data_IF_509319762622
#
_entry.id   IF_509319762622
#
_cell.length_a   1.000
_cell.length_b   1.000
_cell.length_c   1.000
_cell.angle_alpha   90.00
_cell.angle_beta   90.00
_cell.angle_gamma   90.00
#
_symmetry.space_group_name_H-M   'P 1'
#
loop_
_entity.id
_entity.type
_entity.pdbx_description
1 polymer ?
#
# COMPACT_ATOMS: atom_id res chain seq x y z
N UNK A 1 -53.10 -51.70 -6.19
CA UNK A 1 -52.31 -51.32 -6.70
C UNK A 1 -50.91 -50.75 -6.54
N UNK A 2 -49.74 -50.79 -6.47
CA UNK A 2 -48.50 -49.91 -5.64
C UNK A 2 -48.35 -49.22 -6.53
N UNK A 3 -48.12 -48.00 -6.18
CA UNK A 3 -46.28 -47.50 -6.41
C UNK A 3 -45.78 -46.62 -5.32
N UNK A 4 -44.91 -46.58 -4.95
CA UNK A 4 -43.91 -45.66 -4.48
C UNK A 4 -43.40 -44.54 -3.44
N UNK A 5 -42.92 -44.60 -2.75
CA UNK A 5 -42.31 -43.82 -1.70
C UNK A 5 -41.43 -42.34 -2.45
N UNK A 6 -41.02 -41.45 -2.29
CA UNK A 6 -39.99 -40.59 -2.19
C UNK A 6 -40.55 -39.35 -0.98
N UNK A 7 -39.42 -40.00 -0.20
CA UNK A 7 -39.29 -39.42 1.39
C UNK A 7 -38.61 -37.65 0.38
N UNK A 8 -39.46 -36.73 0.07
CA UNK A 8 -38.57 -35.32 -0.06
C UNK A 8 -38.38 -34.85 1.13
N UNK A 9 -37.44 -34.88 1.98
CA UNK A 9 -36.89 -34.33 2.80
C UNK A 9 -36.64 -32.70 2.45
N UNK A 10 -37.90 -31.76 3.16
CA UNK A 10 -38.15 -30.19 3.41
C UNK A 10 -36.44 -29.63 4.13
N UNK A 11 -35.31 -29.92 3.73
CA UNK A 11 -34.27 -29.27 4.26
C UNK A 11 -34.71 -27.62 3.97
N UNK A 12 -34.56 -27.15 4.93
CA UNK A 12 -34.77 -25.41 5.05
C UNK A 12 -33.13 -25.22 4.68
N UNK A 13 -32.10 -25.23 3.80
CA UNK A 13 -31.44 -24.36 3.27
C UNK A 13 -31.62 -22.95 3.90
N UNK A 14 -31.02 -22.63 5.07
CA UNK A 14 -30.53 -21.07 5.05
C UNK A 14 -29.54 -20.61 4.65
N UNK A 15 -30.45 -19.41 3.51
CA UNK A 15 -29.74 -18.62 2.43
C UNK A 15 -28.84 -17.86 3.07
N UNK A 16 -27.64 -18.13 3.91
CA UNK A 16 -26.79 -16.85 4.06
C UNK A 16 -26.53 -16.25 3.05
N UNK A 17 -27.55 -15.37 3.30
CA UNK A 17 -26.82 -14.29 2.47
C UNK A 17 -25.02 -13.59 2.53
N UNK A 18 -24.32 -14.44 1.80
CA UNK A 18 -23.10 -13.83 1.87
C UNK A 18 -23.11 -12.27 2.34
N UNK A 19 -22.78 -11.34 3.11
CA UNK A 19 -22.91 -10.17 3.08
C UNK A 19 -21.01 -9.54 2.31
N UNK A 20 -21.96 -8.98 1.07
CA UNK A 20 -20.54 -7.86 0.83
C UNK A 20 -19.67 -7.78 2.03
N UNK A 21 -18.83 -8.48 2.12
CA UNK A 21 -17.77 -8.02 3.13
C UNK A 21 -16.88 -6.62 2.34
N UNK A 22 -17.58 -5.34 2.75
CA UNK A 22 -16.87 -4.10 2.54
C UNK A 22 -16.00 -3.91 3.85
N UNK A 23 -14.92 -4.54 3.51
CA UNK A 23 -13.75 -4.43 4.84
C UNK A 23 -13.96 -2.68 4.90
N UNK A 24 -14.52 -1.66 5.58
CA UNK A 24 -14.77 -0.61 6.73
C UNK A 24 -13.65 -0.76 7.37
N UNK A 25 -12.55 0.35 7.22
CA UNK A 25 -11.67 0.31 8.19
C UNK A 25 -12.39 1.01 9.28
N UNK A 26 -12.43 -0.23 10.44
CA UNK A 26 -12.19 -0.39 11.48
C UNK A 26 -11.84 0.97 12.51
N UNK A 27 -12.82 2.47 12.44
CA UNK A 27 -11.92 3.11 13.70
C UNK A 27 -12.02 2.34 15.13
N UNK A 28 -10.76 1.80 15.21
CA UNK A 28 -10.20 0.84 16.46
C UNK A 28 -8.74 0.39 16.13
N UNK A 29 -7.79 0.96 16.29
CA UNK A 29 -6.64 0.43 17.45
C UNK A 29 -5.83 -1.12 17.38
N UNK A 30 -6.37 -1.53 16.42
CA UNK A 30 -6.30 -2.70 16.53
C UNK A 30 -5.14 -3.70 15.88
N UNK A 31 -4.43 -2.54 14.73
CA UNK A 31 -2.97 -2.86 14.32
C UNK A 31 -2.18 -2.39 15.43
N UNK A 32 -2.15 -2.47 16.37
CA UNK A 32 -1.33 -1.77 17.40
C UNK A 32 -1.28 -3.10 18.65
N UNK A 33 -1.62 -3.66 18.53
CA UNK A 33 -1.77 -4.91 19.60
C UNK A 33 -0.77 -5.77 19.41
N UNK A 34 -0.51 -6.42 17.88
CA UNK A 34 0.80 -7.24 17.33
C UNK A 34 2.22 -6.79 17.38
N UNK A 35 2.37 -5.40 17.70
CA UNK A 35 3.69 -4.70 18.18
C UNK A 35 4.22 -4.78 19.40
N UNK A 36 3.51 -5.25 19.87
CA UNK A 36 3.65 -5.21 21.57
C UNK A 36 4.36 -5.66 22.50
N UNK A 37 5.30 -6.49 21.83
CA UNK A 37 6.66 -7.71 21.99
C UNK A 37 8.13 -7.80 21.50
N UNK A 38 8.60 -6.23 21.68
CA UNK A 38 10.14 -5.84 21.32
C UNK A 38 10.13 -5.30 22.70
N UNK A 39 10.39 -5.43 23.83
CA UNK A 39 10.99 -4.35 24.73
C UNK A 39 12.05 -3.50 25.04
N UNK A 40 11.83 -2.25 25.61
CA UNK A 40 12.42 -1.61 26.66
C UNK A 40 14.03 -0.73 26.43
N UNK A 41 14.69 0.25 26.98
CA UNK A 41 14.51 1.05 27.67
C UNK A 41 14.41 2.73 27.71
N UNK A 42 14.19 3.54 28.40
CA UNK A 42 14.23 5.19 29.02
C UNK A 42 15.01 6.13 28.24
N UNK A 43 13.63 7.10 28.12
CA UNK A 43 13.85 8.47 28.41
C UNK A 43 15.18 9.30 28.04
N UNK A 44 15.11 10.63 27.49
CA UNK A 44 15.33 11.75 27.67
C UNK A 44 14.31 12.76 26.82
N UNK A 45 14.26 13.57 27.51
CA UNK A 45 13.21 15.00 27.62
C UNK A 45 13.62 15.87 26.60
N UNK A 46 13.13 16.58 25.82
CA UNK A 46 13.51 17.72 25.02
C UNK A 46 12.02 18.23 24.02
N UNK A 47 12.07 19.63 25.05
CA UNK A 47 10.84 20.36 24.66
C UNK A 47 10.75 20.20 23.24
N UNK A 48 8.78 20.22 22.86
CA UNK A 48 8.53 20.08 21.36
C UNK A 48 7.18 20.98 21.85
N UNK A 49 7.50 22.38 22.04
CA UNK A 49 6.19 23.13 22.17
C UNK A 49 5.59 23.88 21.23
N UNK A 50 5.85 23.65 19.70
CA UNK A 50 5.65 24.69 18.58
C UNK A 50 4.91 23.57 17.63
N UNK A 51 4.88 22.27 17.28
CA UNK A 51 4.43 21.29 16.61
C UNK A 51 2.75 21.00 16.87
N UNK A 52 1.86 21.14 16.02
CA UNK A 52 0.70 20.70 15.91
C UNK A 52 0.73 18.98 15.94
N UNK A 53 1.30 18.55 16.71
CA UNK A 53 1.43 17.24 16.95
C UNK A 53 0.59 16.01 17.84
N UNK A 54 -0.16 15.90 17.85
CA UNK A 54 -1.09 14.53 18.44
C UNK A 54 -0.58 13.90 19.19
N UNK A 55 -0.22 13.58 20.16
CA UNK A 55 0.80 12.16 20.60
C UNK A 55 -0.44 10.97 20.92
N UNK A 56 -0.35 9.99 20.52
CA UNK A 56 -1.41 8.85 20.91
C UNK A 56 -1.00 7.92 22.10
N UNK A 57 -1.57 8.14 23.18
CA UNK A 57 -1.87 8.07 24.32
C UNK A 57 -1.17 6.42 24.73
N UNK A 58 -1.19 5.46 23.98
CA UNK A 58 -0.92 4.05 23.37
C UNK A 58 0.21 3.69 23.01
N UNK A 59 1.15 4.49 23.02
CA UNK A 59 2.51 3.88 22.12
C UNK A 59 2.95 5.67 21.54
N UNK A 60 4.11 6.04 22.08
CA UNK A 60 4.44 7.16 21.58
C UNK A 60 4.70 7.25 20.49
N UNK A 61 3.66 7.16 19.06
CA UNK A 61 4.29 7.70 17.82
C UNK A 61 3.72 9.49 17.67
N UNK A 62 4.21 9.89 16.70
CA UNK A 62 3.80 11.37 16.46
C UNK A 62 3.08 11.33 14.89
N UNK A 63 2.03 11.71 15.43
CA UNK A 63 0.95 11.71 14.31
C UNK A 63 1.39 13.14 13.24
N UNK A 64 1.50 12.57 11.86
CA UNK A 64 1.98 14.38 11.02
C UNK A 64 0.87 14.40 10.04
N UNK A 65 -0.08 14.81 10.38
CA UNK A 65 -1.38 15.37 9.32
C UNK A 65 -1.12 16.49 8.28
N UNK A 66 -0.96 15.64 7.11
CA UNK A 66 -0.82 16.40 5.59
C UNK A 66 -1.83 17.54 5.57
N UNK A 67 -3.50 17.39 6.46
CA UNK A 67 -3.98 18.84 5.86
C UNK A 67 -3.44 19.60 7.58
N UNK A 68 -3.22 19.79 8.32
CA UNK A 68 -2.58 20.74 9.05
C UNK A 68 -1.37 21.46 8.31
N UNK A 69 -0.55 21.04 7.14
CA UNK A 69 0.36 21.47 6.32
C UNK A 69 -0.23 22.37 4.86
N UNK A 70 -1.55 22.58 4.98
CA UNK A 70 -2.42 22.99 3.95
C UNK A 70 -3.19 22.63 2.81
N UNK A 71 -3.09 20.71 3.08
CA UNK A 71 -3.27 19.84 2.13
C UNK A 71 -4.87 20.45 1.84
N UNK A 72 -5.40 20.57 0.90
CA UNK A 72 -6.74 20.80 0.56
C UNK A 72 -7.57 19.60 -0.06
N UNK A 73 -6.67 18.54 -0.77
CA UNK A 73 -7.34 16.79 -0.61
C UNK A 73 -8.94 17.08 -1.39
N UNK A 74 -8.71 17.65 -2.76
CA UNK A 74 -9.91 17.99 -3.69
C UNK A 74 -9.99 17.35 -4.96
N UNK A 75 -8.46 16.52 -5.12
CA UNK A 75 -8.09 16.27 -6.41
C UNK A 75 -7.67 17.11 -7.69
N UNK A 76 -7.93 18.71 -7.44
CA UNK A 76 -7.76 19.51 -8.28
C UNK A 76 -6.66 20.41 -7.73
N UNK A 77 -6.47 21.12 -6.23
CA UNK A 77 -5.95 21.49 -5.96
C UNK A 77 -4.02 21.09 -5.71
N UNK A 78 -3.10 21.79 -6.38
CA UNK A 78 -1.60 21.96 -6.10
C UNK A 78 -1.37 21.44 -4.36
N UNK A 79 -1.34 20.39 -4.12
CA UNK A 79 -1.18 19.15 -2.65
C UNK A 79 0.62 19.46 -2.09
N UNK A 80 1.17 19.87 -3.37
CA UNK A 80 2.68 19.32 -3.42
C UNK A 80 3.45 20.05 -2.06
N UNK A 81 3.33 21.15 -2.03
CA UNK A 81 3.58 21.98 -0.98
C UNK A 81 3.62 21.58 0.31
N UNK A 82 2.13 21.40 0.92
CA UNK A 82 1.85 20.97 1.70
C UNK A 82 2.08 19.57 2.31
N UNK A 83 2.57 18.67 1.27
CA UNK A 83 2.50 17.22 2.13
C UNK A 83 4.38 17.17 1.50
N UNK A 84 5.12 18.12 0.88
CA UNK A 84 6.62 18.14 1.14
C UNK A 84 6.65 18.91 2.22
N UNK A 85 5.84 19.91 3.10
CA UNK A 85 6.09 20.27 4.40
C UNK A 85 5.57 18.90 5.46
N UNK A 86 4.99 18.68 5.23
CA UNK A 86 4.48 17.50 6.56
C UNK A 86 5.69 16.06 5.74
N UNK A 87 5.54 15.88 5.13
CA UNK A 87 7.00 15.06 4.72
C UNK A 87 8.40 15.45 5.71
N UNK A 88 8.68 16.55 5.43
CA UNK A 88 10.28 17.51 6.01
C UNK A 88 9.79 16.82 7.62
N UNK A 89 8.68 17.39 7.98
CA UNK A 89 8.46 17.07 9.69
C UNK A 89 7.97 15.51 10.13
N UNK A 90 7.85 14.80 9.01
CA UNK A 90 7.57 13.04 9.40
C UNK A 90 9.11 12.76 9.28
N UNK A 91 9.79 13.16 8.51
CA UNK A 91 11.03 12.79 8.21
C UNK A 91 12.05 12.77 9.30
N UNK A 92 11.87 14.35 9.69
CA UNK A 92 12.57 14.84 11.09
C UNK A 92 12.33 14.17 12.62
N UNK A 93 11.43 13.74 12.79
CA UNK A 93 10.81 13.23 13.84
C UNK A 93 10.38 11.45 14.20
N UNK A 94 11.17 11.29 15.14
CA UNK A 94 11.65 9.74 15.50
C UNK A 94 10.01 9.19 15.92
N UNK A 95 9.65 8.46 15.48
CA UNK A 95 8.30 7.44 15.67
C UNK A 95 7.02 7.53 15.13
N UNK A 96 7.33 8.41 14.05
CA UNK A 96 6.36 9.25 13.17
C UNK A 96 5.39 8.68 12.41
N UNK A 97 4.10 9.44 12.23
CA UNK A 97 3.26 8.86 11.13
C UNK A 97 2.87 9.80 10.26
N UNK A 98 3.28 9.27 9.17
CA UNK A 98 2.83 10.75 8.21
C UNK A 98 0.99 10.12 7.72
N UNK A 99 0.51 10.90 8.04
CA UNK A 99 -1.33 10.85 8.58
C UNK A 99 -1.86 11.00 6.90
N UNK A 100 -2.12 10.31 6.02
CA UNK A 100 -2.89 10.99 4.86
C UNK A 100 -4.66 10.52 4.99
N UNK A 101 -5.56 12.12 5.50
CA UNK A 101 -6.86 11.53 5.60
C UNK A 101 -7.72 10.95 4.53
N UNK A 102 -8.36 10.03 5.08
CA UNK A 102 -9.29 9.26 4.21
C UNK A 102 -10.76 10.11 3.52
N UNK A 103 -11.41 9.79 2.68
CA UNK A 103 -12.04 10.48 1.97
C UNK A 103 -11.84 11.43 1.34
N UNK A 104 -10.41 12.18 0.65
CA UNK A 104 -9.57 12.98 0.36
C UNK A 104 -9.26 12.68 -1.17
N UNK A 105 -8.38 13.31 -2.25
CA UNK A 105 -7.68 13.12 -3.06
C UNK A 105 -6.68 14.20 -3.05
N UNK A 106 -5.79 14.07 -2.65
CA UNK A 106 -4.19 14.92 -2.88
C UNK A 106 -3.69 14.88 -4.67
N UNK A 107 -3.62 15.69 -5.08
CA UNK A 107 -2.91 16.15 -6.48
C UNK A 107 -1.41 16.49 -5.89
N UNK A 108 -0.66 15.84 -6.58
CA UNK A 108 0.59 16.14 -6.16
C UNK A 108 1.54 16.29 -7.59
N UNK A 109 2.48 17.48 -7.96
CA UNK A 109 3.28 17.18 -8.73
C UNK A 109 4.34 16.68 -8.78
N UNK A 110 5.38 16.02 -9.68
CA UNK A 110 6.53 15.94 -9.83
C UNK A 110 7.43 16.55 -8.75
N UNK A 111 7.69 15.62 -7.42
CA UNK A 111 8.22 16.09 -6.32
C UNK A 111 9.25 15.21 -5.74
N UNK A 112 10.09 15.83 -5.12
CA UNK A 112 11.16 14.85 -4.32
C UNK A 112 10.89 14.72 -2.78
N UNK A 113 11.03 14.20 -1.89
CA UNK A 113 10.85 13.49 -0.94
C UNK A 113 12.08 13.17 -0.75
N UNK A 114 13.13 14.09 0.28
CA UNK A 114 13.90 14.07 0.85
C UNK A 114 14.54 13.33 2.29
N UNK A 115 15.29 12.34 2.07
CA UNK A 115 16.21 11.82 3.32
C UNK A 115 17.24 12.27 3.73
N UNK A 116 18.39 11.54 4.64
CA UNK A 116 17.92 10.62 5.57
C UNK A 116 16.34 10.74 6.92
N UNK A 117 15.90 10.11 6.97
CA UNK A 117 14.89 10.48 8.43
C UNK A 117 15.34 9.29 9.73
N UNK A 118 14.92 10.28 10.18
CA UNK A 118 15.33 10.22 11.96
C UNK A 118 14.89 8.71 11.89
N UNK A 119 13.78 7.60 11.91
CA UNK A 119 13.93 6.93 12.01
C UNK A 119 12.91 6.16 10.74
N UNK A 120 12.34 4.82 10.87
CA UNK A 120 11.52 4.28 9.91
C UNK A 120 10.25 4.90 9.80
N UNK A 121 9.73 5.30 8.16
CA UNK A 121 8.53 5.93 7.67
C UNK A 121 7.57 5.04 7.59
N UNK A 122 6.69 4.86 8.73
CA UNK A 122 5.46 4.37 8.58
C UNK A 122 4.34 4.73 7.34
N UNK A 123 4.06 4.42 6.42
CA UNK A 123 3.05 4.85 5.45
C UNK A 123 1.96 4.16 5.81
N UNK A 124 0.71 4.12 6.30
CA UNK A 124 -0.74 3.24 6.55
C UNK A 124 -1.72 4.13 5.53
N UNK A 125 -1.42 3.58 4.47
CA UNK A 125 -2.68 3.56 3.14
C UNK A 125 -4.02 3.02 4.47
N UNK A 126 -5.10 3.92 4.36
CA UNK A 126 -6.26 3.67 4.73
C UNK A 126 -7.80 3.14 3.88
N UNK A 127 -7.19 2.22 2.79
CA UNK A 127 -7.56 1.76 2.06
C UNK A 127 -7.24 0.09 2.16
N UNK A 128 -7.88 -0.62 1.68
CA UNK A 128 -7.60 -2.38 1.13
C UNK A 128 -6.66 -2.07 -0.19
N UNK A 129 -5.45 -1.31 -0.33
CA UNK A 129 -5.11 -1.22 -1.68
C UNK A 129 -3.74 -0.68 -1.62
N UNK A 130 -3.46 -0.42 -2.60
CA UNK A 130 -1.43 -0.33 -2.53
C UNK A 130 -1.10 0.60 -1.45
N UNK A 131 -0.14 0.35 -0.61
CA UNK A 131 0.58 0.87 0.46
C UNK A 131 1.70 1.59 -0.99
N UNK A 132 1.91 1.06 -1.69
CA UNK A 132 2.93 2.49 -2.34
C UNK A 132 2.30 1.28 -3.80
N UNK A 133 2.09 2.50 -4.51
CA UNK A 133 1.96 2.12 -6.05
C UNK A 133 2.98 3.16 -7.60
N UNK A 134 3.35 2.39 -8.10
CA UNK A 134 4.26 2.79 -9.11
C UNK A 134 3.55 3.15 -10.02
N UNK A 135 3.39 3.76 -10.86
CA UNK A 135 2.55 3.85 -11.76
C UNK A 135 3.31 3.67 -13.12
N UNK A 136 2.84 4.60 -14.42
CA UNK A 136 3.69 4.49 -16.30
C UNK A 136 4.23 5.92 -15.61
N UNK A 137 5.31 6.10 -16.51
CA UNK A 137 6.22 6.70 -16.69
C UNK A 137 7.43 7.44 -15.46
N UNK A 138 7.46 6.27 -14.33
CA UNK A 138 8.03 6.82 -13.37
C UNK A 138 9.14 6.31 -13.32
N UNK A 139 10.78 6.88 -12.59
CA UNK A 139 11.62 6.57 -13.19
C UNK A 139 12.63 7.05 -11.86
N UNK A 140 13.93 6.54 -11.63
CA UNK A 140 14.58 6.75 -10.48
C UNK A 140 14.14 6.45 -9.10
N UNK A 141 13.44 6.23 -8.59
CA UNK A 141 12.60 5.59 -7.22
C UNK A 141 13.58 5.08 -6.66
N UNK A 142 13.77 5.56 -5.52
CA UNK A 142 14.22 4.77 -4.32
C UNK A 142 13.81 4.70 -2.98
N UNK A 143 13.72 3.45 -2.48
CA UNK A 143 12.76 3.82 -1.44
C UNK A 143 13.73 2.93 -0.06
N UNK A 144 13.60 3.29 0.85
CA UNK A 144 14.11 2.60 1.72
C UNK A 144 13.22 2.72 3.23
N UNK A 145 13.68 1.51 4.13
CA UNK A 145 12.98 1.31 5.30
C UNK A 145 11.40 1.88 5.73
N UNK A 146 10.71 1.08 4.80
CA UNK A 146 9.41 1.14 4.31
C UNK A 146 8.53 0.26 5.63
N UNK A 147 7.49 0.10 6.07
CA UNK A 147 6.97 -0.39 6.95
C UNK A 147 5.12 -0.08 6.37
N UNK A 148 4.88 -1.46 5.55
CA UNK A 148 3.32 -1.51 4.80
C UNK A 148 2.70 -2.23 5.15
N UNK A 149 1.39 -1.89 5.38
CA UNK A 149 0.33 -2.49 6.03
C UNK A 149 -1.17 -2.11 6.63
N UNK A 150 -2.30 -2.61 6.61
CA UNK A 150 -2.96 -3.60 5.53
C UNK A 150 -3.19 -3.26 4.41
N UNK A 151 -3.01 -3.95 3.60
CA UNK A 151 -3.28 -3.54 1.94
C UNK A 151 -3.57 -4.41 1.13
N UNK A 152 -3.04 -3.90 0.12
CA UNK A 152 -2.42 -4.72 -1.29
C UNK A 152 -1.28 -4.94 -1.28
N UNK A 153 -0.05 -4.28 -0.31
CA UNK A 153 1.35 -4.63 -0.42
C UNK A 153 1.81 -3.17 -1.42
N UNK A 154 3.04 -3.32 -1.85
CA UNK A 154 4.06 -2.60 -2.96
C UNK A 154 3.59 -3.02 -4.29
N UNK A 155 2.92 -2.33 -5.30
CA UNK A 155 2.71 -2.30 -6.60
C UNK A 155 3.62 -1.66 -7.84
N UNK A 156 3.88 -2.29 -8.85
CA UNK A 156 4.57 -1.47 -9.90
C UNK A 156 3.51 -1.77 -10.48
N UNK A 157 2.24 -0.81 -11.68
CA UNK A 157 1.61 -1.16 -12.42
C UNK A 157 -0.09 -0.22 -11.33
N UNK A 158 -0.94 -0.50 -12.39
CA UNK A 158 -1.43 -1.19 -13.47
C UNK A 158 -0.57 -0.68 -14.69
N UNK A 159 -0.30 -1.11 -15.78
CA UNK A 159 0.83 -0.43 -16.81
C UNK A 159 0.02 -1.53 -17.88
N UNK A 160 -0.16 -0.40 -19.24
CA UNK A 160 -0.29 -0.90 -20.88
C UNK A 160 -1.77 -0.97 -20.99
N UNK A 161 -2.43 -0.41 -19.92
CA UNK A 161 -4.25 -0.43 -20.26
C UNK A 161 -4.51 0.00 -21.83
N UNK A 162 -5.68 -0.27 -22.23
CA UNK A 162 -5.99 0.48 -23.52
C UNK A 162 -4.99 -0.03 -24.43
N UNK A 163 -4.02 -0.69 -24.19
CA UNK A 163 -2.88 -1.15 -25.22
C UNK A 163 -2.10 -0.06 -25.34
N UNK A 164 -2.21 0.58 -24.61
CA UNK A 164 -0.75 2.29 -24.31
C UNK A 164 0.50 1.44 -23.81
N UNK A 165 1.24 2.57 -24.10
CA UNK A 165 2.53 1.73 -23.61
C UNK A 165 3.03 2.65 -22.13
N UNK A 166 3.35 1.27 -21.56
CA UNK A 166 3.86 1.74 -20.08
C UNK A 166 5.17 1.20 -19.45
N UNK A 167 5.58 2.76 -19.05
CA UNK A 167 7.09 2.09 -18.73
C UNK A 167 7.33 2.86 -17.44
N UNK A 168 8.11 2.03 -16.76
CA UNK A 168 8.99 2.10 -15.66
C UNK A 168 10.19 1.66 -15.29
N UNK A 169 11.05 2.61 -14.77
CA UNK A 169 12.39 2.22 -14.45
C UNK A 169 13.18 2.85 -13.27
N UNK A 170 14.12 1.79 -13.21
CA UNK A 170 15.06 2.88 -11.84
C UNK A 170 14.54 2.78 -10.97
N UNK A 171 13.49 1.29 -10.35
CA UNK A 171 12.77 1.40 -8.94
C UNK A 171 13.74 0.66 -7.90
N UNK A 172 14.63 1.02 -6.60
CA UNK A 172 15.14 0.57 -5.89
C UNK A 172 14.17 0.67 -4.46
N UNK A 173 13.94 -0.42 -3.79
CA UNK A 173 13.94 -1.06 -2.16
C UNK A 173 14.67 -1.63 -1.86
N UNK A 174 14.94 -0.84 -0.58
CA UNK A 174 15.96 -1.45 0.13
C UNK A 174 15.63 -1.24 1.53
N UNK A 175 15.52 -2.73 2.46
CA UNK A 175 14.36 -2.78 3.84
C UNK A 175 13.12 -2.51 3.39
N UNK A 176 12.30 -3.31 3.68
CA UNK A 176 10.59 -3.13 3.52
C UNK A 176 10.35 -4.00 4.73
N UNK A 177 9.07 -4.28 5.24
CA UNK A 177 8.50 -4.99 6.24
C UNK A 177 6.96 -4.22 5.92
N UNK A 178 6.64 -5.90 5.11
CA UNK A 178 5.00 -5.97 4.98
C UNK A 178 4.41 -6.88 5.14
N UNK A 179 3.13 -5.90 6.22
CA UNK A 179 2.19 -6.80 7.24
C UNK A 179 0.51 -7.09 6.26
N UNK A 180 0.37 -8.58 6.85
CA UNK A 180 -1.41 -8.19 6.95
C UNK A 180 -1.97 -7.68 5.77
N UNK A 181 -0.99 -7.74 4.19
CA UNK A 181 -1.21 -7.49 3.12
C UNK A 181 -1.91 -8.67 1.97
N UNK A 182 -2.72 -8.26 1.12
CA UNK A 182 -3.08 -9.38 0.32
C UNK A 182 -1.69 -10.01 -0.98
N UNK A 183 -0.47 -8.71 -1.11
CA UNK A 183 0.56 -8.79 -1.83
C UNK A 183 1.58 -8.62 -0.88
N UNK A 184 2.69 -9.04 -1.07
CA UNK A 184 4.12 -8.30 -0.74
C UNK A 184 4.83 -7.61 -1.70
N UNK A 185 5.16 -7.77 -2.83
CA UNK A 185 6.08 -7.09 -4.10
C UNK A 185 4.86 -7.71 -5.08
N UNK A 186 4.24 -6.78 -5.54
CA UNK A 186 3.27 -6.94 -7.07
C UNK A 186 3.85 -6.61 -8.38
N UNK A 187 3.42 -6.78 -9.46
CA UNK A 187 4.12 -6.04 -10.87
C UNK A 187 2.65 -6.41 -11.48
N UNK A 188 1.38 -5.49 -12.00
CA UNK A 188 0.33 -5.40 -12.67
C UNK A 188 0.71 -4.84 -14.03
N UNK A 189 0.46 -5.66 -14.94
CA UNK A 189 0.92 -5.17 -16.38
C UNK A 189 -0.67 -6.04 -17.03
N UNK A 190 -1.27 -4.77 -18.03
CA UNK A 190 -2.18 -5.13 -19.10
C UNK A 190 -1.56 -5.98 -20.31
N UNK A 191 -3.09 -7.23 -20.67
CA UNK A 191 -2.82 -7.64 -21.78
C UNK A 191 -2.67 -6.89 -23.09
N UNK A 192 -2.08 -7.13 -24.13
CA UNK A 192 -1.97 -6.06 -25.10
C UNK A 192 -1.02 -5.06 -24.87
N UNK A 193 -0.69 -4.11 -23.80
CA UNK A 193 0.11 -3.14 -23.06
C UNK A 193 1.04 -3.29 -23.86
N UNK A 194 2.06 -2.33 -24.34
CA UNK A 194 3.62 -2.30 -24.72
C UNK A 194 4.28 -1.62 -24.23
N UNK A 195 5.52 -1.62 -23.86
CA UNK A 195 6.79 -1.29 -22.90
C UNK A 195 7.33 -2.53 -22.21
N UNK A 196 7.84 -1.67 -20.92
CA UNK A 196 8.66 -2.55 -19.94
C UNK A 196 9.00 -1.74 -19.00
N UNK A 197 8.97 -3.00 -17.52
CA UNK A 197 9.53 -2.48 -16.51
C UNK A 197 11.07 -2.95 -16.24
N UNK A 198 12.00 -2.03 -16.45
CA UNK A 198 13.69 -2.78 -16.30
C UNK A 198 13.96 -2.02 -15.08
N UNK A 199 15.33 -2.59 -14.59
CA UNK A 199 16.50 -1.82 -13.39
C UNK A 199 15.20 -1.46 -12.16
N UNK A 200 14.16 -2.60 -11.68
CA UNK A 200 13.94 -3.01 -10.75
C UNK A 200 14.82 -3.96 -9.70
N UNK A 201 15.01 -3.55 -8.28
CA UNK A 201 15.76 -4.25 -7.54
C UNK A 201 14.61 -3.87 -6.02
N UNK A 202 14.26 -5.37 -5.52
CA UNK A 202 13.79 -5.44 -4.10
C UNK A 202 14.63 -5.90 -3.32
N UNK A 203 15.27 -5.72 -2.33
CA UNK A 203 16.03 -6.43 -1.18
C UNK A 203 15.93 -6.07 0.24
N UNK A 204 16.26 -7.22 0.92
CA UNK A 204 16.03 -7.08 2.35
C UNK A 204 14.56 -6.68 2.72
N UNK A 205 13.76 -7.41 2.00
CA UNK A 205 11.65 -7.41 2.00
C UNK A 205 11.48 -8.19 3.11
N UNK A 206 11.18 -7.81 4.32
CA UNK A 206 10.31 -9.10 4.68
C UNK A 206 9.29 -8.96 5.15
N UNK A 207 8.29 -10.36 5.05
CA UNK A 207 6.65 -10.59 5.00
C UNK A 207 6.32 -10.85 6.20
N UNK A 208 5.16 -10.99 6.69
CA UNK A 208 4.43 -11.34 7.94
C UNK A 208 2.64 -11.42 7.27
N UNK A 209 2.11 -12.31 7.68
CA UNK A 209 1.02 -12.69 7.25
C UNK A 209 0.39 -12.28 5.83
N UNK A 210 1.50 -12.10 5.24
CA UNK A 210 0.73 -12.20 3.25
C UNK A 210 0.33 -13.16 2.76
N UNK A 211 -0.48 -12.87 2.04
CA UNK A 211 -1.22 -13.94 0.91
C UNK A 211 -0.29 -14.29 -0.52
N UNK A 212 -0.14 -13.24 -0.73
CA UNK A 212 1.10 -13.54 -2.01
C UNK A 212 2.42 -12.66 -2.07
N UNK A 213 3.32 -13.23 -1.12
CA UNK A 213 4.72 -12.74 -1.11
C UNK A 213 5.04 -11.72 -1.88
N UNK A 214 5.04 -12.59 -3.54
CA UNK A 214 5.84 -11.68 -4.64
C UNK A 214 4.41 -12.12 -5.63
N UNK A 215 3.89 -11.27 -6.59
CA UNK A 215 2.68 -11.60 -7.53
C UNK A 215 3.50 -10.41 -9.07
N UNK A 216 3.69 -11.35 -10.07
CA UNK A 216 3.97 -10.99 -11.29
C UNK A 216 2.57 -11.03 -12.02
N UNK A 217 1.90 -10.34 -12.10
CA UNK A 217 0.71 -10.48 -12.98
C UNK A 217 0.60 -9.94 -14.41
N UNK A 218 1.15 -10.75 -15.51
CA UNK A 218 1.09 -9.75 -16.93
C UNK A 218 -0.54 -10.03 -17.35
N UNK A 219 -0.99 -10.72 -16.79
CA UNK A 219 -2.62 -10.57 -17.61
C UNK A 219 -3.88 -10.09 -16.66
N UNK A 220 -3.40 -8.90 -16.06
CA UNK A 220 -4.09 -7.91 -15.17
C UNK A 220 -5.49 -7.36 -16.10
N UNK A 221 -6.57 -7.72 -15.40
CA UNK A 221 -7.58 -7.68 -16.40
C UNK A 221 -8.64 -7.02 -14.79
N UNK A 222 -8.87 -6.11 -15.10
CA UNK A 222 -9.98 -4.41 -13.95
C UNK A 222 -11.17 -5.23 -14.75
N UNK A 223 -11.77 -6.03 -15.61
CA UNK A 223 -13.33 -5.96 -16.26
C UNK A 223 -14.54 -7.12 -15.51
N UNK A 224 -14.96 -6.67 -15.51
CA UNK A 224 -16.59 -7.39 -15.28
C UNK A 224 -16.85 -8.89 -15.87
N UNK A 225 -16.27 -8.25 -17.40
CA UNK A 225 -16.03 -9.47 -18.02
C UNK A 225 -15.00 -10.04 -18.33
N UNK A 226 -14.53 -11.18 -17.90
CA UNK A 226 -13.41 -12.04 -18.96
C UNK A 226 -12.41 -11.08 -19.81
N UNK A 227 -11.28 -10.67 -19.86
CA UNK A 227 -10.53 -10.07 -21.00
C UNK A 227 -10.20 -11.38 -22.13
N UNK A 228 -9.72 -11.51 -22.96
CA UNK A 228 -9.38 -12.02 -23.75
C UNK A 228 -7.77 -12.36 -23.60
N UNK A 229 -7.54 -13.34 -23.65
CA UNK A 229 -6.05 -13.52 -23.77
C UNK A 229 -5.42 -13.35 -24.74
N UNK A 230 -4.28 -11.94 -24.35
CA UNK A 230 -3.81 -11.54 -25.98
C UNK A 230 -2.19 -12.08 -25.57
N UNK A 231 -1.39 -11.95 -26.64
CA UNK A 231 -0.06 -12.95 -27.17
C UNK A 231 1.21 -11.54 -26.18
N UNK A 232 0.56 -10.76 -26.44
CA UNK A 232 1.52 -9.54 -26.32
C UNK A 232 1.61 -8.93 -24.77
N UNK A 233 2.92 -8.48 -24.03
CA UNK A 233 2.66 -7.88 -22.47
C UNK A 233 3.84 -7.25 -22.73
N UNK A 234 3.94 -6.33 -21.20
CA UNK A 234 5.05 -5.74 -20.98
C UNK A 234 6.27 -6.19 -20.68
N UNK A 235 7.56 -5.75 -21.64
CA UNK A 235 8.92 -6.47 -20.74
C UNK A 235 9.11 -6.08 -19.42
N UNK A 236 9.32 -7.53 -18.61
CA UNK A 236 9.86 -7.69 -16.83
C UNK A 236 10.83 -8.15 -16.95
N UNK A 237 11.59 -6.68 -16.34
CA UNK A 237 12.84 -7.26 -15.78
C UNK A 237 13.40 -6.65 -14.12
N UNK A 238 13.51 -7.81 -13.56
CA UNK A 238 13.75 -7.58 -12.26
C UNK A 238 14.19 -8.25 -11.51
N UNK A 239 15.53 -7.55 -10.08
CA UNK A 239 15.79 -8.66 -9.92
C UNK A 239 15.63 -8.49 -8.49
N UNK A 240 15.09 -9.72 -7.68
CA UNK A 240 14.64 -10.32 -5.99
C UNK A 240 15.82 -10.59 -5.71
N UNK A 241 16.27 -10.20 -3.88
CA UNK A 241 17.08 -10.93 -3.54
C UNK A 241 16.89 -11.27 -2.55
N UNK A 242 16.62 -12.50 -1.79
CA UNK A 242 16.08 -13.45 -0.71
C UNK A 242 16.97 -12.93 0.25
N UNK A 243 16.47 -12.30 1.61
CA UNK A 243 17.22 -12.26 2.86
C UNK A 243 16.88 -13.64 3.13
N UNK A 244 17.77 -14.54 3.40
CA UNK A 244 18.43 -15.62 4.57
C UNK A 244 18.00 -15.47 5.84
#
# INVERSE_FOLDING_TARGET
>A
MDKFFLVSLLGLLIVANGVSGSMMCRNNFGMLDELNNLDTEEENEVELSDIPSWTSERGGKVLVNVDSFGAVGNGEADDTQALQKAWGVACSTPKSVLLVPQGRRYLVNATKFIGPCKDNLIIQPCIGDDCISIVNASSNIKMKRIHCGPGHGISIGSLGKDNSTGVVTKVILDTAFIKDTTNGLRIKTWQGGAGYVKGVRFQNVMVENVSNPILIDQFYCDSPSSCQNQSSALEIMTLFHAAT
#
